data_IF_719187052964
#
_entry.id   IF_719187052964
#
_cell.length_a   1.000
_cell.length_b   1.000
_cell.length_c   1.000
_cell.angle_alpha   90.00
_cell.angle_beta   90.00
_cell.angle_gamma   90.00
#
_symmetry.space_group_name_H-M   'P 1'
#
loop_
_entity.id
_entity.type
_entity.pdbx_description
1 polymer ?
#
# COMPACT_ATOMS: atom_id res chain seq x y z
N UNK A 1 -17.26 33.73 -15.57
CA UNK A 1 -18.21 33.45 -14.24
C UNK A 1 -19.44 33.13 -14.00
N UNK A 2 -20.60 33.60 -14.74
CA UNK A 2 -21.58 32.67 -15.60
C UNK A 2 -21.23 31.18 -15.66
N UNK A 3 -20.45 30.94 -16.60
CA UNK A 3 -20.25 29.70 -17.69
C UNK A 3 -19.22 28.96 -16.85
N UNK A 4 -18.77 29.05 -15.83
CA UNK A 4 -18.13 28.15 -14.66
C UNK A 4 -19.10 27.91 -13.59
N UNK A 5 -19.60 28.88 -13.16
CA UNK A 5 -20.94 28.49 -11.98
C UNK A 5 -21.93 27.08 -12.86
N UNK A 6 -21.85 27.25 -13.94
CA UNK A 6 -22.96 26.36 -15.08
C UNK A 6 -22.28 25.14 -15.13
N UNK A 7 -20.83 25.06 -15.38
CA UNK A 7 -20.45 23.67 -14.99
C UNK A 7 -20.19 23.35 -13.94
N UNK A 8 -19.72 23.73 -12.95
CA UNK A 8 -19.42 23.39 -11.71
C UNK A 8 -21.20 22.63 -11.28
N UNK A 9 -22.11 23.48 -11.32
CA UNK A 9 -23.24 22.99 -11.24
C UNK A 9 -23.63 21.36 -11.74
N UNK A 10 -23.14 21.36 -13.19
CA UNK A 10 -23.37 20.42 -14.30
C UNK A 10 -22.47 18.73 -13.38
N UNK A 11 -21.35 19.32 -13.27
CA UNK A 11 -20.62 18.78 -13.03
C UNK A 11 -20.58 18.20 -11.52
N UNK A 12 -21.37 18.40 -10.45
CA UNK A 12 -21.50 18.08 -9.21
C UNK A 12 -23.37 17.51 -9.53
N UNK A 13 -24.22 17.76 -10.21
CA UNK A 13 -25.13 16.81 -10.45
C UNK A 13 -24.59 15.37 -11.42
N UNK A 14 -24.05 15.65 -11.90
CA UNK A 14 -23.84 14.16 -12.60
C UNK A 14 -22.84 13.46 -11.48
N UNK A 15 -22.12 13.94 -11.02
CA UNK A 15 -21.36 13.28 -9.65
C UNK A 15 -22.45 12.60 -8.72
N UNK A 16 -23.40 13.24 -8.49
CA UNK A 16 -24.55 13.34 -7.25
C UNK A 16 -25.32 12.18 -8.30
N UNK A 17 -25.51 12.08 -9.69
CA UNK A 17 -26.09 10.66 -10.07
C UNK A 17 -25.59 9.36 -9.91
N UNK A 18 -24.18 9.46 -10.34
CA UNK A 18 -23.97 8.16 -10.82
C UNK A 18 -23.45 7.83 -8.94
N UNK A 19 -23.12 8.42 -8.00
CA UNK A 19 -23.31 7.94 -6.46
C UNK A 19 -24.70 7.54 -6.45
N UNK A 20 -25.39 7.80 -6.67
CA UNK A 20 -26.95 7.65 -6.27
C UNK A 20 -27.31 6.09 -7.19
N UNK A 21 -26.88 6.32 -8.09
CA UNK A 21 -27.43 4.78 -9.02
C UNK A 21 -26.00 3.59 -8.56
N UNK A 22 -25.02 4.27 -7.86
CA UNK A 22 -24.25 2.89 -7.39
C UNK A 22 -24.64 2.48 -6.20
N UNK A 23 -25.38 3.70 -4.90
CA UNK A 23 -26.03 3.12 -3.56
C UNK A 23 -27.20 2.40 -3.88
N UNK A 24 -27.48 2.70 -5.27
CA UNK A 24 -28.77 1.71 -5.30
C UNK A 24 -28.49 0.17 -6.05
N UNK A 25 -27.45 0.07 -7.08
CA UNK A 25 -26.93 -0.99 -6.94
C UNK A 25 -26.47 -2.03 -5.79
N UNK A 26 -25.36 -1.51 -5.27
CA UNK A 26 -24.60 -1.74 -4.51
C UNK A 26 -25.17 -1.79 -3.05
N UNK A 27 -25.85 -1.07 -2.72
CA UNK A 27 -26.43 -1.17 -1.34
C UNK A 27 -27.65 -1.73 -0.91
N UNK A 28 -28.28 -1.40 -2.14
CA UNK A 28 -30.04 -1.52 -2.03
C UNK A 28 -30.84 -0.78 -0.58
N UNK A 29 -30.56 -0.08 -0.50
CA UNK A 29 -30.87 0.38 0.55
C UNK A 29 -32.60 0.75 0.39
N UNK A 30 -33.42 0.30 1.41
CA UNK A 30 -34.95 0.73 1.13
C UNK A 30 -35.20 2.48 1.71
N UNK A 31 -34.33 2.79 2.48
CA UNK A 31 -34.67 4.31 2.76
C UNK A 31 -33.19 4.82 2.90
N UNK A 32 -32.26 5.87 2.63
CA UNK A 32 -32.09 6.73 3.20
C UNK A 32 -32.04 7.89 3.48
N UNK A 33 -31.03 8.30 4.62
CA UNK A 33 -31.51 9.63 4.62
C UNK A 33 -29.88 10.65 3.77
N UNK A 34 -29.83 11.60 3.87
CA UNK A 34 -28.96 12.63 3.29
C UNK A 34 -28.56 13.87 4.19
N UNK A 35 -27.65 13.74 4.95
CA UNK A 35 -26.58 15.02 5.41
C UNK A 35 -25.53 15.40 5.15
N UNK A 36 -25.71 17.08 5.03
CA UNK A 36 -23.88 17.52 4.52
C UNK A 36 -24.61 19.68 5.46
N UNK A 37 -23.34 20.33 4.68
CA UNK A 37 -23.83 21.35 5.13
C UNK A 37 -23.99 22.30 3.86
N UNK A 38 -23.62 21.68 2.60
CA UNK A 38 -24.47 22.16 1.09
C UNK A 38 -25.81 21.54 1.16
N UNK A 39 -26.82 22.16 1.19
CA UNK A 39 -28.09 22.22 1.21
C UNK A 39 -28.48 21.83 -0.09
N UNK A 40 -27.88 22.79 -1.50
CA UNK A 40 -27.72 22.76 -2.76
C UNK A 40 -27.51 21.10 -3.46
N UNK A 41 -26.23 20.69 -2.51
CA UNK A 41 -25.66 18.99 -2.94
C UNK A 41 -26.84 17.94 -2.22
N UNK A 42 -26.80 18.24 -1.09
CA UNK A 42 -27.92 17.27 -0.32
C UNK A 42 -29.25 16.91 -0.95
N UNK A 43 -29.53 18.30 -1.33
CA UNK A 43 -31.14 18.28 -2.24
C UNK A 43 -30.43 17.32 -3.63
N UNK A 44 -29.72 17.62 -3.99
CA UNK A 44 -29.25 17.11 -5.07
C UNK A 44 -29.26 15.53 -5.19
N UNK A 45 -28.54 15.45 -4.21
CA UNK A 45 -28.33 13.49 -4.09
C UNK A 45 -29.88 13.19 -3.57
N UNK A 46 -30.59 13.41 -3.17
CA UNK A 46 -31.75 13.35 -2.30
C UNK A 46 -32.85 12.61 -3.65
N UNK A 47 -32.54 14.28 -4.94
CA UNK A 47 -33.52 13.79 -6.02
C UNK A 47 -32.86 12.74 -6.39
N UNK A 48 -31.59 12.51 -6.69
CA UNK A 48 -30.86 11.75 -7.61
C UNK A 48 -31.22 9.85 -6.81
N UNK A 49 -31.19 9.62 -5.83
CA UNK A 49 -31.30 8.49 -5.05
C UNK A 49 -32.52 8.56 -5.19
N UNK A 50 -34.10 9.18 -4.94
CA UNK A 50 -35.23 9.24 -5.28
C UNK A 50 -35.42 8.39 -6.70
N UNK A 51 -34.68 8.90 -8.13
CA UNK A 51 -34.80 9.08 -9.29
C UNK A 51 -34.22 6.95 -9.14
N UNK A 52 -33.29 6.99 -8.48
CA UNK A 52 -32.74 5.67 -8.68
C UNK A 52 -33.64 4.82 -7.93
N UNK A 53 -34.67 4.82 -7.02
CA UNK A 53 -35.97 4.15 -6.29
C UNK A 53 -35.41 3.92 -4.98
N UNK A 54 -34.63 4.38 -4.82
CA UNK A 54 -34.33 4.75 -2.77
C UNK A 54 -35.11 5.95 -2.67
N UNK A 55 -36.52 5.77 -1.40
CA UNK A 55 -37.17 6.59 -0.28
C UNK A 55 -35.90 7.00 0.04
N UNK A 56 -35.58 8.57 -0.43
CA UNK A 56 -33.82 9.36 0.48
C UNK A 56 -35.25 10.47 1.13
N UNK A 57 -34.71 11.00 2.10
CA UNK A 57 -35.11 12.11 2.80
C UNK A 57 -34.15 13.37 3.25
N UNK A 58 -34.38 14.16 3.65
CA UNK A 58 -33.61 14.78 4.80
C UNK A 58 -33.00 13.89 6.17
N UNK A 59 -32.11 14.53 6.55
CA UNK A 59 -31.61 13.76 8.12
C UNK A 59 -32.56 14.84 9.19
N UNK A 60 -33.33 14.08 9.86
CA UNK A 60 -33.84 14.79 11.15
C UNK A 60 -34.23 14.02 12.14
N UNK A 61 -33.07 14.51 13.11
CA UNK A 61 -33.24 13.77 14.69
C UNK A 61 -34.54 13.23 15.42
N UNK A 62 -35.86 13.77 14.69
CA UNK A 62 -36.88 13.41 15.18
C UNK A 62 -37.57 12.78 14.61
N UNK A 63 -36.74 12.29 13.89
CA UNK A 63 -37.13 11.17 12.20
C UNK A 63 -38.01 9.65 13.28
N UNK A 64 -39.28 9.27 12.87
CA UNK A 64 -40.11 8.25 13.89
C UNK A 64 -39.44 7.33 13.54
N UNK A 65 -38.67 7.07 11.97
CA UNK A 65 -37.92 5.94 11.76
C UNK A 65 -36.70 5.87 11.14
N UNK A 66 -35.82 5.14 11.96
CA UNK A 66 -34.52 5.63 11.18
C UNK A 66 -34.37 4.89 10.26
N UNK A 67 -33.41 5.14 8.97
CA UNK A 67 -33.12 5.20 7.36
C UNK A 67 -32.42 3.93 7.70
N UNK A 68 -32.39 3.12 6.74
CA UNK A 68 -31.45 1.73 6.37
C UNK A 68 -29.81 2.09 6.08
N UNK A 69 -29.67 3.43 5.41
CA UNK A 69 -28.66 4.29 5.27
C UNK A 69 -28.61 5.66 5.26
N UNK A 70 -27.11 6.07 5.68
CA UNK A 70 -27.02 7.48 6.41
C UNK A 70 -26.02 7.85 5.44
N UNK A 71 -25.93 8.81 4.57
CA UNK A 71 -25.17 9.26 3.54
C UNK A 71 -24.29 10.78 4.61
N UNK A 72 -23.70 10.82 4.34
CA UNK A 72 -23.02 11.94 5.20
C UNK A 72 -22.10 12.88 3.87
N UNK A 73 -22.43 13.84 3.51
CA UNK A 73 -21.50 14.48 2.46
C UNK A 73 -20.69 15.75 2.95
N UNK A 74 -19.52 15.79 2.94
CA UNK A 74 -18.17 16.15 3.63
C UNK A 74 -18.43 16.28 4.90
N UNK A 75 -18.00 15.90 5.50
CA UNK A 75 -18.46 15.58 7.08
C UNK A 75 -17.14 16.26 7.79
N UNK A 76 -17.07 17.52 7.22
CA UNK A 76 -15.70 18.40 8.40
C UNK A 76 -16.44 18.95 9.27
N UNK A 77 -17.23 19.91 8.28
CA UNK A 77 -18.35 20.87 9.88
C UNK A 77 -19.73 19.91 10.38
N UNK A 78 -19.83 18.73 10.14
CA UNK A 78 -21.18 18.14 10.53
C UNK A 78 -20.96 16.99 12.01
N UNK A 79 -21.47 17.14 12.98
CA UNK A 79 -21.32 16.42 14.01
C UNK A 79 -22.01 15.49 14.00
N UNK A 80 -21.23 14.46 14.70
CA UNK A 80 -22.05 13.64 14.03
C UNK A 80 -23.31 13.38 15.47
N UNK A 81 -24.80 12.69 14.05
CA UNK A 81 -26.08 12.22 15.20
C UNK A 81 -25.59 11.54 16.55
N UNK A 82 -26.53 11.56 17.26
CA UNK A 82 -26.47 10.82 18.19
C UNK A 82 -26.90 9.46 17.99
N UNK A 83 -27.80 9.27 16.79
CA UNK A 83 -28.70 8.09 16.92
C UNK A 83 -27.92 7.90 15.36
N UNK A 84 -27.58 6.60 14.78
CA UNK A 84 -27.25 6.74 13.49
C UNK A 84 -28.30 5.18 12.64
N UNK A 85 -28.05 5.89 11.41
CA UNK A 85 -28.23 4.55 10.57
C UNK A 85 -27.82 3.17 10.72
N UNK A 86 -27.95 1.99 10.26
CA UNK A 86 -27.55 0.76 10.49
C UNK A 86 -26.48 0.46 9.17
N UNK A 87 -26.01 1.45 8.41
CA UNK A 87 -25.31 1.57 7.31
C UNK A 87 -24.82 3.30 7.00
N UNK A 88 -23.74 3.77 7.48
CA UNK A 88 -23.25 5.16 7.31
C UNK A 88 -22.01 5.09 5.89
N UNK A 89 -22.66 6.06 5.19
CA UNK A 89 -21.68 6.22 3.97
C UNK A 89 -21.30 8.04 3.68
N UNK A 90 -20.06 7.82 4.09
CA UNK A 90 -19.50 9.08 3.87
C UNK A 90 -18.35 9.69 3.07
N UNK A 91 -18.79 10.49 2.21
CA UNK A 91 -18.16 11.10 1.03
C UNK A 91 -17.67 12.59 0.94
N UNK A 92 -16.51 12.35 0.96
CA UNK A 92 -15.44 13.32 1.66
C UNK A 92 -14.48 13.80 0.42
N UNK A 93 -14.09 15.07 0.28
CA UNK A 93 -13.05 15.56 -0.48
C UNK A 93 -11.70 15.41 0.41
N UNK A 94 -11.85 15.71 2.17
CA UNK A 94 -10.50 15.53 2.61
C UNK A 94 -10.31 14.24 3.70
N UNK A 95 -9.43 13.81 3.28
CA UNK A 95 -8.83 12.02 3.41
C UNK A 95 -8.66 12.81 5.58
N UNK A 96 -8.27 13.78 6.14
CA UNK A 96 -8.50 13.82 7.35
C UNK A 96 -9.51 13.90 8.07
N UNK A 97 -10.43 14.59 7.50
CA UNK A 97 -11.88 14.62 7.80
C UNK A 97 -12.74 13.11 7.58
N UNK A 98 -12.43 12.49 6.51
CA UNK A 98 -12.89 10.74 6.70
C UNK A 98 -12.34 10.40 7.80
N UNK A 99 -10.65 10.26 8.16
CA UNK A 99 -10.06 9.48 9.35
C UNK A 99 -11.07 9.64 10.80
N UNK A 100 -10.90 11.16 10.80
CA UNK A 100 -11.44 11.60 11.73
C UNK A 100 -12.59 11.20 11.92
N UNK A 101 -13.45 11.06 11.38
CA UNK A 101 -14.98 10.36 11.05
C UNK A 101 -14.97 9.07 11.28
N UNK A 102 -13.93 7.92 10.76
CA UNK A 102 -13.81 6.69 10.96
C UNK A 102 -13.41 6.47 12.32
N UNK A 103 -13.01 6.90 12.32
CA UNK A 103 -12.49 7.12 14.21
C UNK A 103 -13.41 7.02 15.36
N UNK A 104 -14.37 8.04 15.46
CA UNK A 104 -15.66 8.53 15.84
C UNK A 104 -16.47 7.32 15.47
N UNK A 105 -16.62 6.74 14.19
CA UNK A 105 -17.48 5.95 14.14
C UNK A 105 -17.07 4.23 14.41
N UNK A 106 -15.80 3.75 14.78
CA UNK A 106 -15.24 2.74 15.39
C UNK A 106 -15.34 2.73 17.17
N UNK A 107 -15.38 4.09 17.71
CA UNK A 107 -15.69 4.05 18.80
C UNK A 107 -17.68 3.76 19.32
N UNK A 108 -18.06 4.02 18.20
CA UNK A 108 -19.78 3.25 18.29
C UNK A 108 -20.09 2.70 17.99
N UNK A 109 -19.02 1.38 17.38
CA UNK A 109 -19.28 0.28 17.43
C UNK A 109 -19.70 -0.16 15.58
N UNK A 110 -18.94 0.66 14.91
CA UNK A 110 -18.95 0.84 13.62
C UNK A 110 -17.77 0.54 13.44
N UNK A 111 -17.63 -0.69 11.91
CA UNK A 111 -16.35 -1.23 11.23
C UNK A 111 -16.95 -0.87 10.25
N UNK A 112 -15.51 -0.26 8.95
CA UNK A 112 -15.13 -0.11 7.79
C UNK A 112 -15.75 -1.25 6.89
N UNK A 113 -16.84 -1.17 5.82
CA UNK A 113 -16.87 -2.37 4.76
C UNK A 113 -15.71 -2.28 3.58
N UNK A 114 -14.73 -3.21 3.81
CA UNK A 114 -13.80 -3.55 2.89
C UNK A 114 -13.99 -3.40 1.49
N UNK A 115 -14.91 -3.66 1.18
CA UNK A 115 -15.98 -4.07 -0.12
C UNK A 115 -16.24 -2.87 -0.56
N UNK A 116 -16.39 -1.40 0.32
CA UNK A 116 -17.03 -0.48 -0.19
C UNK A 116 -15.43 0.35 -1.21
N UNK A 117 -15.65 0.43 -2.33
CA UNK A 117 -14.07 0.86 -2.68
C UNK A 117 -14.50 2.27 -3.43
N UNK A 118 -13.73 3.83 -3.21
CA UNK A 118 -13.64 5.09 -3.64
C UNK A 118 -13.61 4.40 -5.37
N UNK A 119 -14.25 5.01 -6.34
CA UNK A 119 -14.21 4.77 -7.53
C UNK A 119 -13.40 6.25 -8.45
N UNK A 120 -13.68 7.41 -7.46
CA UNK A 120 -13.29 8.78 -7.70
C UNK A 120 -11.70 8.97 -7.32
N UNK A 121 -11.17 9.99 -8.08
CA UNK A 121 -9.67 10.49 -7.67
C UNK A 121 -9.57 11.54 -6.59
N UNK A 122 -10.86 12.50 -6.97
CA UNK A 122 -11.21 13.45 -6.14
C UNK A 122 -11.56 13.37 -5.31
N UNK A 123 -12.65 12.38 -5.01
CA UNK A 123 -13.55 12.60 -3.56
C UNK A 123 -13.62 10.53 -3.19
N UNK A 124 -13.26 10.28 -1.72
CA UNK A 124 -13.43 9.15 -1.18
C UNK A 124 -14.45 9.27 -0.61
N UNK A 125 -14.63 7.77 -0.71
CA UNK A 125 -16.35 7.29 0.26
C UNK A 125 -15.58 5.98 1.05
N UNK A 126 -15.88 5.88 1.88
CA UNK A 126 -16.28 5.22 2.59
C UNK A 126 -17.38 4.35 3.43
N UNK A 127 -17.60 3.13 3.34
CA UNK A 127 -19.14 2.74 3.79
C UNK A 127 -18.60 2.23 5.36
N UNK A 128 -19.64 2.42 6.34
CA UNK A 128 -19.87 1.71 7.82
C UNK A 128 -20.97 0.92 7.88
N UNK A 129 -20.36 -0.45 8.35
CA UNK A 129 -21.97 -0.61 8.83
C UNK A 129 -22.11 -0.86 10.53
N UNK A 130 -22.97 -0.87 11.29
CA UNK A 130 -23.56 -1.44 12.72
C UNK A 130 -22.62 -2.70 13.15
N UNK A 131 -21.87 -2.85 13.65
CA UNK A 131 -21.34 -4.08 14.09
C UNK A 131 -22.49 -5.03 15.11
N UNK A 132 -22.83 -5.90 14.61
CA UNK A 132 -23.75 -6.70 15.57
C UNK A 132 -22.85 -7.40 17.03
N UNK A 133 -23.17 -7.32 17.84
CA UNK A 133 -22.55 -8.27 19.37
C UNK A 133 -21.83 -9.37 19.33
N UNK A 134 -20.54 -8.67 19.33
CA UNK A 134 -19.71 -10.12 18.74
C UNK A 134 -18.95 -10.06 17.74
N UNK A 135 -19.06 -8.98 16.84
CA UNK A 135 -18.94 -9.26 15.53
C UNK A 135 -17.76 -7.98 15.59
N UNK A 136 -17.64 -7.04 16.36
CA UNK A 136 -16.56 -6.14 16.74
C UNK A 136 -15.20 -6.74 16.98
N UNK A 137 -15.29 -7.97 17.80
CA UNK A 137 -14.23 -8.94 18.55
C UNK A 137 -13.32 -9.23 17.45
N UNK A 138 -13.93 -9.81 16.17
CA UNK A 138 -13.96 -10.24 15.00
C UNK A 138 -12.75 -9.41 14.43
N UNK A 139 -13.35 -8.65 14.11
CA UNK A 139 -13.18 -7.39 13.00
C UNK A 139 -11.68 -7.08 13.65
N UNK A 140 -11.50 -6.60 15.26
CA UNK A 140 -10.33 -5.95 15.51
C UNK A 140 -9.22 -6.52 15.65
N UNK A 141 -10.05 -8.64 15.73
CA UNK A 141 -8.55 -9.85 15.63
C UNK A 141 -8.41 -9.47 14.43
N UNK A 142 -8.83 -9.31 13.32
CA UNK A 142 -8.39 -9.03 11.75
C UNK A 142 -7.94 -8.20 11.32
N UNK A 143 -7.92 -6.90 12.31
CA UNK A 143 -7.61 -5.81 12.21
C UNK A 143 -5.36 -5.54 12.58
N UNK A 144 -5.36 -6.93 13.90
CA UNK A 144 -4.12 -6.95 14.22
C UNK A 144 -3.48 -7.54 13.78
N UNK A 145 -4.42 -8.40 13.08
CA UNK A 145 -3.45 -9.88 12.13
C UNK A 145 -2.83 -8.68 10.77
N UNK A 146 -3.45 -8.20 9.95
CA UNK A 146 -3.46 -7.06 8.95
C UNK A 146 -2.40 -6.07 9.10
N UNK A 147 -2.07 -5.87 10.65
CA UNK A 147 -1.04 -4.64 10.97
C UNK A 147 0.03 -5.89 10.67
N UNK A 148 0.08 -6.70 11.72
CA UNK A 148 1.51 -7.94 11.91
C UNK A 148 2.26 -8.44 10.47
N UNK A 149 0.52 -8.39 9.86
CA UNK A 149 1.50 -9.29 8.25
C UNK A 149 1.88 -7.78 7.46
N UNK A 150 1.50 -6.69 7.76
CA UNK A 150 2.26 -5.32 7.01
C UNK A 150 3.47 -5.38 7.47
N UNK A 151 4.27 -5.56 8.93
CA UNK A 151 5.30 -5.19 9.49
C UNK A 151 6.17 -6.44 9.36
N UNK A 152 5.34 -7.60 8.79
CA UNK A 152 6.14 -8.57 8.20
C UNK A 152 6.70 -8.40 6.82
N UNK A 153 5.65 -8.01 5.95
CA UNK A 153 5.86 -7.54 5.10
C UNK A 153 7.19 -6.33 4.65
N UNK A 154 6.83 -5.47 5.39
CA UNK A 154 8.13 -4.15 5.24
C UNK A 154 9.36 -4.85 5.31
N UNK A 155 9.58 -5.90 7.02
CA UNK A 155 10.90 -6.10 7.33
C UNK A 155 11.45 -7.28 6.12
N UNK A 156 10.40 -7.96 5.48
CA UNK A 156 11.05 -9.09 4.43
C UNK A 156 11.37 -8.34 3.20
N UNK A 157 10.91 -7.07 2.83
CA UNK A 157 11.30 -5.69 1.86
C UNK A 157 12.78 -5.45 2.31
N UNK A 158 12.91 -4.99 3.65
CA UNK A 158 14.18 -4.61 4.50
C UNK A 158 15.09 -5.40 3.81
N UNK A 159 15.32 -6.44 4.69
CA UNK A 159 15.93 -7.84 4.45
C UNK A 159 16.33 -8.01 2.95
N UNK A 160 15.42 -8.14 1.99
CA UNK A 160 15.75 -8.63 0.79
C UNK A 160 16.40 -7.37 0.03
N UNK A 161 16.40 -5.87 0.69
CA UNK A 161 16.93 -5.00 0.01
C UNK A 161 18.12 -4.95 0.54
N UNK A 162 18.69 -5.70 2.07
CA UNK A 162 20.40 -5.55 2.26
C UNK A 162 20.89 -6.98 1.64
N UNK A 163 20.36 -7.77 1.34
CA UNK A 163 20.45 -9.36 0.70
C UNK A 163 20.99 -8.38 -0.88
N UNK A 164 20.53 -7.92 -1.20
CA UNK A 164 20.67 -7.32 -2.94
C UNK A 164 21.52 -6.58 -2.85
N UNK A 165 21.95 -5.67 -2.10
CA UNK A 165 23.35 -4.68 -1.45
C UNK A 165 24.34 -5.73 -1.20
N UNK A 166 24.40 -6.62 -0.41
CA UNK A 166 25.57 -7.64 -0.40
C UNK A 166 26.11 -8.27 -1.44
N UNK A 167 25.01 -8.73 -2.11
CA UNK A 167 25.12 -9.58 -3.81
C UNK A 167 26.21 -8.43 -4.55
N UNK A 168 25.35 -7.21 -4.94
CA UNK A 168 26.11 -6.37 -5.56
C UNK A 168 27.74 -5.90 -5.28
N UNK A 169 27.94 -6.05 -3.49
CA UNK A 169 29.39 -5.89 -3.57
C UNK A 169 29.65 -6.89 -3.35
N UNK A 170 29.88 -8.53 -3.37
CA UNK A 170 30.39 -9.72 -3.40
C UNK A 170 30.65 -10.10 -5.15
N UNK A 171 29.43 -9.39 -6.14
CA UNK A 171 30.26 -9.10 -7.27
C UNK A 171 30.91 -8.34 -7.64
N UNK A 172 31.19 -6.65 -7.26
CA UNK A 172 32.08 -5.88 -7.28
C UNK A 172 33.33 -6.53 -6.81
N UNK A 173 33.77 -7.26 -5.39
CA UNK A 173 34.60 -7.80 -5.08
C UNK A 173 35.06 -9.34 -6.07
N UNK A 174 34.64 -9.77 -6.50
CA UNK A 174 35.02 -10.69 -7.11
C UNK A 174 35.13 -10.35 -8.72
N UNK A 175 34.76 -9.24 -9.27
CA UNK A 175 35.04 -8.70 -10.69
C UNK A 175 36.65 -8.58 -10.24
N UNK A 176 37.39 -7.11 -8.93
CA UNK A 176 38.80 -6.90 -8.98
C UNK A 176 38.87 -8.12 -8.13
N UNK A 177 38.99 -9.20 -7.82
CA UNK A 177 39.83 -10.66 -7.74
C UNK A 177 40.03 -11.04 -8.99
N UNK A 178 38.72 -11.15 -10.10
CA UNK A 178 39.32 -11.80 -10.88
C UNK A 178 40.18 -11.00 -12.14
N UNK A 179 40.09 -9.68 -11.92
CA UNK A 179 40.88 -8.46 -12.30
C UNK A 179 42.86 -8.84 -12.35
N UNK A 180 42.83 -8.67 -10.85
CA UNK A 180 43.67 -9.09 -10.01
C UNK A 180 44.75 -10.44 -10.57
N UNK A 181 43.83 -11.47 -10.69
CA UNK A 181 44.05 -12.87 -11.16
C UNK A 181 44.67 -12.35 -12.58
N UNK A 182 44.22 -11.67 -13.50
CA UNK A 182 44.12 -11.81 -14.74
C UNK A 182 45.71 -10.50 -14.94
N UNK A 183 45.95 -9.75 -13.99
CA UNK A 183 47.25 -8.42 -13.89
C UNK A 183 48.44 -9.87 -13.64
N UNK A 184 48.00 -10.77 -12.80
CA UNK A 184 49.21 -11.70 -12.09
C UNK A 184 49.58 -12.82 -13.11
N UNK A 185 48.15 -13.65 -14.19
CA UNK A 185 48.91 -14.05 -15.58
C UNK A 185 49.47 -13.54 -16.02
N UNK A 186 49.05 -12.24 -16.44
CA UNK A 186 50.32 -11.15 -17.43
C UNK A 186 51.43 -11.38 -16.81
N UNK A 187 51.87 -11.05 -15.64
CA UNK A 187 53.05 -10.92 -15.21
C UNK A 187 53.87 -12.10 -14.93
N UNK A 188 53.36 -13.21 -15.29
CA UNK A 188 54.10 -14.40 -15.15
C UNK A 188 54.35 -14.76 -16.06
N UNK A 189 53.45 -14.37 -17.47
CA UNK A 189 53.57 -14.83 -18.73
C UNK A 189 55.17 -14.06 -19.01
N UNK A 190 54.91 -12.56 -18.94
CA UNK A 190 55.96 -11.77 -19.22
C UNK A 190 57.71 -11.85 -18.61
N UNK A 191 57.24 -12.66 -17.42
CA UNK A 191 58.65 -13.16 -16.34
C UNK A 191 58.97 -14.36 -16.85
N UNK A 192 57.93 -15.69 -17.51
CA UNK A 192 58.46 -16.71 -18.03
C UNK A 192 58.92 -16.68 -19.04
N UNK A 193 58.40 -15.72 -20.04
CA UNK A 193 58.63 -15.26 -21.60
C UNK A 193 60.06 -14.61 -21.84
N UNK A 194 60.37 -13.87 -20.87
CA UNK A 194 61.64 -13.15 -20.77
C UNK A 194 62.72 -14.51 -21.46
N UNK A 195 63.49 -13.37 -22.17
CA UNK A 195 64.80 -14.43 -22.34
C UNK A 195 65.91 -14.40 -21.42
N UNK A 196 65.97 -13.75 -20.23
CA UNK A 196 66.46 -14.46 -18.97
C UNK A 196 66.00 -15.38 -18.08
N UNK A 197 64.81 -15.57 -18.08
CA UNK A 197 63.98 -16.84 -17.79
C UNK A 197 64.30 -18.11 -18.35
N UNK A 198 64.35 -18.03 -19.73
CA UNK A 198 64.84 -19.39 -20.43
C UNK A 198 66.24 -19.20 -20.26
N UNK A 199 66.69 -18.57 -20.28
CA UNK A 199 68.52 -18.49 -19.93
C UNK A 199 68.59 -19.39 -18.64
N UNK A 200 68.04 -18.74 -17.90
CA UNK A 200 68.55 -19.33 -16.77
C UNK A 200 67.70 -20.95 -16.12
N UNK A 201 66.72 -21.21 -17.11
CA UNK A 201 65.79 -22.22 -16.74
C UNK A 201 66.72 -23.46 -16.46
N UNK A 202 67.59 -23.94 -17.36
CA UNK A 202 68.39 -25.37 -17.21
C UNK A 202 69.41 -25.25 -15.69
N UNK A 203 69.42 -24.49 -15.24
CA UNK A 203 70.06 -24.20 -13.90
C UNK A 203 69.17 -24.33 -12.62
N UNK A 204 68.10 -23.59 -13.17
CA UNK A 204 66.90 -23.81 -12.13
C UNK A 204 66.34 -24.95 -12.17
N UNK A 205 66.37 -25.94 -13.10
CA UNK A 205 65.97 -27.08 -13.30
C UNK A 205 66.72 -27.78 -12.58
N UNK A 206 68.03 -27.85 -12.65
CA UNK A 206 68.90 -28.83 -12.15
C UNK A 206 68.94 -28.77 -10.17
N UNK A 207 68.75 -27.41 -9.74
CA UNK A 207 68.55 -26.75 -8.71
C UNK A 207 67.36 -27.08 -7.82
N UNK A 208 66.37 -27.20 -8.60
CA UNK A 208 65.27 -27.74 -8.19
C UNK A 208 65.01 -29.10 -7.75
N UNK A 209 65.67 -29.94 -9.26
CA UNK A 209 65.91 -32.01 -8.71
C UNK A 209 66.84 -32.31 -7.99
N UNK A 210 68.06 -31.23 -7.74
CA UNK A 210 68.55 -31.89 -6.69
C UNK A 210 68.03 -31.49 -4.89
N UNK A 211 67.18 -30.37 -4.73
CA UNK A 211 66.75 -30.06 -3.72
C UNK A 211 65.14 -31.18 -3.69
N UNK A 212 65.21 -31.54 -4.52
CA UNK A 212 63.83 -32.69 -3.79
C UNK A 212 64.37 -33.98 -3.74
N UNK A 213 65.46 -34.62 -4.73
CA UNK A 213 66.73 -35.68 -4.29
C UNK A 213 66.75 -35.43 -2.31
N UNK A 214 67.68 -33.76 -2.15
CA UNK A 214 68.10 -33.95 -0.65
C UNK A 214 66.62 -34.21 0.16
N UNK A 215 65.54 -34.16 -0.23
CA UNK A 215 64.57 -34.59 0.96
C UNK A 215 63.63 -36.16 0.78
N UNK A 216 64.44 -36.59 -0.52
CA UNK A 216 63.71 -37.92 -0.74
C UNK A 216 64.88 -39.01 -0.33
N UNK A 217 66.60 -39.08 0.57
CA UNK A 217 67.31 -39.16 1.41
C UNK A 217 67.04 -39.51 2.54
N UNK A 218 66.58 -40.33 2.84
CA UNK A 218 66.72 -41.29 4.24
C UNK A 218 67.58 -40.72 5.01
N UNK A 219 67.25 -40.27 6.23
CA UNK A 219 68.46 -40.16 6.76
C UNK A 219 69.13 -41.10 7.44
N UNK A 220 69.78 -42.24 7.15
CA UNK A 220 71.00 -42.73 7.46
C UNK A 220 71.72 -42.06 8.58
N UNK A 221 71.09 -42.31 10.26
CA UNK A 221 71.70 -42.18 11.56
C UNK A 221 71.34 -43.64 12.09
#
# INVERSE_FOLDING_TARGET
MQLEKEKESRQDAERCRLLAQRIAEELAPESAAVLGDDEATCTALQKALRKAGVRANEWTAAAARQPDLLVVEDPTFVELPAQLAAKVLLVCTDTTALANWAEQLAQRGYYRDMFWRSKGRTQQSALFRAAQPGALAVVKGYEQELDTLRDRMVRAERSCGEQAALIERLRSDLALSRSHEKQLEETLGEVTGSTFWKLTWPARYVVSKSRQLWHTLPLFV
#
